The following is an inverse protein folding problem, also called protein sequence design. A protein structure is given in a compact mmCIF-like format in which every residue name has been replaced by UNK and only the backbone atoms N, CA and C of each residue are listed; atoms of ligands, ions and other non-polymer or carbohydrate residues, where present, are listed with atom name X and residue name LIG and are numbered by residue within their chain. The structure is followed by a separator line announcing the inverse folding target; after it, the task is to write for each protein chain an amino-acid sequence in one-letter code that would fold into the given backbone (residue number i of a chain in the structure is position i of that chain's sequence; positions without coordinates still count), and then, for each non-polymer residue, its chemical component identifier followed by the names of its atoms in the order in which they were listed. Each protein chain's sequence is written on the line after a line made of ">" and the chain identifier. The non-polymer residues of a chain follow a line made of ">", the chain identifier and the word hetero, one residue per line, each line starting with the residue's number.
data_IF_127960844357
#
_entry.id   IF_127960844357
#
_cell.length_a   1.000
_cell.length_b   1.000
_cell.length_c   1.000
_cell.angle_alpha   90.00
_cell.angle_beta   90.00
_cell.angle_gamma   90.00
#
_symmetry.space_group_name_H-M   'P 1'
#
loop_
_entity.id
_entity.type
_entity.pdbx_description
1 polymer ?
#
# COMPACT_ATOMS: atom_id res chain seq x y z
N UNK A 1 22.77 -4.58 49.46
CA UNK A 1 24.05 -5.13 50.84
C UNK A 1 25.11 -5.29 49.41
N UNK A 2 25.75 -4.14 49.18
CA UNK A 2 27.45 -4.12 48.33
C UNK A 2 28.36 -5.02 48.40
N UNK A 3 29.47 -5.26 47.24
CA UNK A 3 30.20 -5.42 47.28
C UNK A 3 30.68 -5.23 46.24
N UNK A 4 31.77 -4.13 46.46
CA UNK A 4 32.83 -3.72 45.42
C UNK A 4 34.20 -4.62 45.72
N UNK A 5 34.53 -5.07 44.54
CA UNK A 5 35.59 -5.54 44.16
C UNK A 5 36.37 -4.74 43.28
N UNK A 6 37.98 -4.13 43.76
CA UNK A 6 38.66 -2.92 43.50
C UNK A 6 39.71 -3.96 42.32
N UNK A 7 40.21 -2.90 41.48
CA UNK A 7 41.20 -3.10 40.47
C UNK A 7 42.61 -3.19 40.90
N UNK A 8 43.46 -4.24 40.62
CA UNK A 8 45.04 -3.86 41.49
C UNK A 8 45.71 -2.56 40.42
N UNK A 9 46.50 -2.23 41.29
CA UNK A 9 47.63 -0.95 40.93
C UNK A 9 47.98 -1.99 39.64
N UNK A 10 49.32 -0.74 39.04
CA UNK A 10 50.00 -0.44 37.97
C UNK A 10 51.82 -0.84 38.78
N UNK A 11 52.27 -1.88 38.15
CA UNK A 11 53.76 -1.84 38.62
C UNK A 11 54.76 -1.32 37.37
N UNK A 12 55.33 -0.56 37.22
CA UNK A 12 56.44 0.05 36.01
C UNK A 12 57.31 -0.86 35.67
N UNK A 13 57.49 -1.07 34.14
CA UNK A 13 58.45 -1.77 33.71
C UNK A 13 59.20 -1.06 32.46
N UNK A 14 59.75 -0.49 32.46
CA UNK A 14 61.25 -0.44 31.14
C UNK A 14 60.84 -0.35 30.39
N UNK A 15 61.17 0.98 29.43
CA UNK A 15 61.28 1.04 28.06
C UNK A 15 62.44 0.45 27.28
N UNK A 16 62.67 -0.92 26.43
CA UNK A 16 62.90 -0.68 25.75
C UNK A 16 62.47 -1.04 24.17
N UNK A 17 63.24 -0.23 23.37
CA UNK A 17 63.07 -0.08 22.13
C UNK A 17 62.59 -1.13 20.69
N UNK A 18 61.51 -1.82 21.24
CA UNK A 18 61.60 -3.15 20.26
C UNK A 18 60.35 -3.00 19.40
N UNK A 19 60.53 -3.09 18.04
CA UNK A 19 59.85 -2.55 17.13
C UNK A 19 58.36 -3.67 17.32
N UNK A 20 57.34 -3.05 17.82
CA UNK A 20 56.39 -4.32 17.47
C UNK A 20 55.55 -4.30 16.35
N UNK A 21 56.14 -5.06 15.86
CA UNK A 21 55.08 -6.02 14.15
C UNK A 21 53.79 -5.87 14.71
N UNK A 22 52.91 -3.98 14.07
CA UNK A 22 51.17 -4.18 13.88
C UNK A 22 51.00 -5.67 13.20
N UNK A 23 50.70 -6.94 13.50
CA UNK A 23 50.03 -7.69 12.63
C UNK A 23 48.77 -6.60 12.46
N UNK A 24 48.39 -6.41 11.10
CA UNK A 24 47.14 -5.42 10.72
C UNK A 24 46.31 -6.48 10.44
N UNK A 25 45.68 -7.07 11.49
CA UNK A 25 44.42 -7.76 12.09
C UNK A 25 43.46 -6.98 11.01
N UNK A 26 43.67 -6.40 9.46
CA UNK A 26 42.16 -6.39 8.83
C UNK A 26 40.86 -7.17 8.83
N UNK A 27 40.10 -6.80 9.68
CA UNK A 27 38.98 -7.88 8.84
C UNK A 27 38.35 -6.89 7.83
N UNK A 28 38.32 -8.14 6.37
CA UNK A 28 38.03 -7.90 5.43
C UNK A 28 36.38 -8.75 5.43
N UNK A 29 35.41 -7.43 5.69
CA UNK A 29 33.98 -7.79 5.13
C UNK A 29 34.46 -8.36 3.53
N UNK A 30 34.55 -9.56 3.48
CA UNK A 30 34.09 -10.63 2.35
C UNK A 30 32.78 -10.11 2.14
N UNK A 31 32.21 -9.92 0.82
CA UNK A 31 30.70 -9.80 0.63
C UNK A 31 31.16 -11.20 -0.01
N UNK A 32 29.51 -12.66 0.84
CA UNK A 32 30.09 -13.82 -0.57
C UNK A 32 29.64 -13.30 -1.53
N UNK A 33 30.18 -13.93 -2.52
CA UNK A 33 29.44 -13.76 -4.05
C UNK A 33 27.90 -14.38 -3.74
N UNK A 34 27.01 -14.43 -3.81
CA UNK A 34 25.73 -14.63 -4.01
C UNK A 34 25.68 -14.73 -5.28
N UNK A 35 26.17 -16.07 -5.66
CA UNK A 35 25.25 -16.65 -7.03
C UNK A 35 24.07 -15.59 -7.84
N UNK A 36 24.06 -14.57 -8.32
CA UNK A 36 22.44 -14.17 -8.71
C UNK A 36 22.10 -15.48 -9.72
N UNK A 37 21.12 -16.56 -8.94
CA UNK A 37 21.10 -17.57 -10.22
C UNK A 37 19.57 -16.35 -10.74
N UNK A 38 19.76 -16.02 -12.01
CA UNK A 38 19.01 -15.65 -12.92
C UNK A 38 17.72 -16.80 -13.88
N UNK A 39 16.29 -16.70 -13.43
CA UNK A 39 15.68 -17.60 -13.49
C UNK A 39 15.04 -17.97 -14.97
N UNK A 40 15.13 -19.02 -15.33
CA UNK A 40 14.51 -19.35 -16.73
C UNK A 40 13.40 -19.05 -16.95
N UNK A 41 13.01 -17.90 -18.00
CA UNK A 41 11.81 -17.41 -18.08
C UNK A 41 11.16 -17.96 -18.82
N UNK A 42 9.68 -18.61 -18.90
CA UNK A 42 8.99 -19.11 -20.38
C UNK A 42 8.47 -17.96 -21.28
N UNK A 43 8.36 -17.85 -22.51
CA UNK A 43 8.11 -16.80 -23.48
C UNK A 43 6.92 -16.24 -23.18
N UNK A 44 5.80 -16.58 -21.77
CA UNK A 44 4.84 -15.45 -21.68
C UNK A 44 4.97 -14.73 -20.44
N UNK A 45 6.10 -15.47 -19.71
CA UNK A 45 6.63 -14.59 -18.80
C UNK A 45 7.54 -13.49 -19.42
N UNK A 46 8.38 -14.08 -20.58
CA UNK A 46 9.28 -12.83 -21.62
C UNK A 46 8.53 -11.89 -21.90
N UNK A 47 7.55 -12.15 -22.30
CA UNK A 47 6.83 -11.02 -23.47
C UNK A 47 6.35 -9.80 -21.87
N UNK A 48 6.27 -10.15 -20.56
CA UNK A 48 5.85 -9.09 -19.59
C UNK A 48 7.08 -8.48 -19.36
N UNK A 49 8.27 -9.24 -19.41
CA UNK A 49 9.67 -8.65 -18.92
C UNK A 49 10.04 -7.50 -19.72
N UNK A 50 9.71 -7.91 -21.18
CA UNK A 50 10.04 -7.00 -22.50
C UNK A 50 9.08 -6.25 -22.83
N UNK A 51 7.65 -6.06 -22.46
CA UNK A 51 6.60 -5.15 -22.31
C UNK A 51 7.32 -3.74 -22.43
N UNK A 52 6.78 -2.86 -23.15
CA UNK A 52 7.71 -1.49 -23.99
C UNK A 52 7.28 -0.77 -22.68
N UNK A 53 6.50 -0.90 -21.56
CA UNK A 53 5.69 0.28 -21.05
C UNK A 53 4.63 0.74 -21.15
N UNK A 54 4.00 1.23 -20.33
CA UNK A 54 2.36 1.51 -20.26
C UNK A 54 1.76 0.20 -19.57
N UNK A 55 0.55 0.60 -19.62
CA UNK A 55 -0.30 -0.42 -18.42
C UNK A 55 -0.44 -1.65 -19.07
N UNK A 56 -0.23 -2.57 -18.61
CA UNK A 56 -0.07 -3.98 -18.55
C UNK A 56 -0.80 -4.82 -17.16
N UNK A 57 -1.89 -5.71 -17.71
CA UNK A 57 -2.29 -6.88 -17.18
C UNK A 57 -1.72 -8.13 -17.11
N UNK A 58 -1.35 -8.84 -16.02
CA UNK A 58 -1.12 -10.15 -16.19
C UNK A 58 -1.96 -10.98 -15.44
N UNK A 59 -2.34 -11.84 -16.41
CA UNK A 59 -3.27 -13.08 -15.66
C UNK A 59 -2.29 -14.41 -15.37
N UNK A 60 -2.63 -14.46 -14.02
CA UNK A 60 -1.39 -15.45 -13.81
C UNK A 60 -2.18 -16.34 -12.54
N UNK A 61 -2.45 -17.79 -12.87
CA UNK A 61 -2.73 -18.49 -12.00
C UNK A 61 -1.85 -19.17 -10.88
N UNK A 62 -2.19 -19.96 -9.98
CA UNK A 62 -1.72 -20.29 -9.14
C UNK A 62 0.01 -21.46 -9.78
N UNK A 63 1.40 -21.18 -9.26
CA UNK A 63 2.08 -22.21 -9.72
C UNK A 63 2.86 -21.22 -10.58
N UNK A 64 2.21 -20.70 -11.56
CA UNK A 64 2.78 -20.10 -13.10
C UNK A 64 4.10 -18.93 -12.73
N UNK A 65 4.45 -18.49 -11.52
CA UNK A 65 5.49 -18.02 -11.11
C UNK A 65 5.37 -16.11 -11.34
N UNK A 66 4.35 -15.98 -11.06
CA UNK A 66 3.33 -14.18 -10.54
C UNK A 66 4.61 -13.60 -10.19
N UNK A 67 5.08 -13.69 -8.68
CA UNK A 67 6.86 -12.64 -8.23
C UNK A 67 7.72 -12.89 -9.05
N UNK A 68 7.89 -14.18 -9.69
CA UNK A 68 9.25 -14.35 -10.47
C UNK A 68 9.29 -13.10 -11.63
N UNK A 69 7.98 -13.52 -12.72
CA UNK A 69 8.16 -12.78 -13.55
C UNK A 69 7.97 -10.90 -12.96
N UNK A 70 7.26 -10.58 -11.92
CA UNK A 70 7.06 -9.70 -11.26
C UNK A 70 8.82 -8.70 -11.47
N UNK A 71 9.47 -10.13 -10.28
CA UNK A 71 11.17 -9.62 -9.73
C UNK A 71 11.75 -9.61 -10.86
N UNK A 72 11.63 -10.17 -12.31
CA UNK A 72 12.16 -9.94 -13.85
C UNK A 72 11.58 -8.52 -13.76
N UNK A 73 10.71 -8.31 -13.90
CA UNK A 73 10.06 -6.73 -14.88
C UNK A 73 10.39 -5.81 -14.44
N UNK A 74 10.78 -5.78 -12.90
CA UNK A 74 11.50 -4.72 -12.15
C UNK A 74 12.89 -4.10 -12.59
N UNK A 75 13.52 -5.77 -12.20
CA UNK A 75 14.96 -5.81 -12.26
C UNK A 75 15.36 -5.34 -13.95
N UNK A 76 14.61 -5.64 -15.34
CA UNK A 76 14.54 -4.87 -16.62
C UNK A 76 14.57 -3.45 -15.90
N UNK A 77 13.17 -2.85 -15.89
CA UNK A 77 13.15 -1.43 -15.77
C UNK A 77 14.73 -1.16 -15.53
N UNK A 78 15.67 -1.75 -13.92
CA UNK A 78 16.18 -1.16 -13.50
C UNK A 78 17.52 -1.43 -14.33
N UNK A 79 18.10 -2.56 -14.70
CA UNK A 79 18.99 -2.90 -15.25
C UNK A 79 19.10 -2.44 -16.82
N UNK A 80 17.98 -2.83 -17.04
CA UNK A 80 18.28 -2.19 -19.09
C UNK A 80 17.94 -0.94 -19.34
N UNK A 81 16.86 -0.56 -18.47
CA UNK A 81 16.22 0.40 -19.33
C UNK A 81 16.49 1.85 -18.48
N UNK A 82 17.31 1.40 -17.46
CA UNK A 82 18.56 2.71 -16.87
C UNK A 82 17.39 3.75 -15.62
N UNK A 83 15.88 2.64 -15.09
CA UNK A 83 15.05 3.47 -14.01
C UNK A 83 15.88 3.03 -12.93
N UNK A 84 15.75 4.56 -11.62
CA UNK A 84 16.44 4.09 -10.42
C UNK A 84 15.86 3.52 -9.87
N UNK A 85 15.70 2.71 -9.25
CA UNK A 85 15.76 2.14 -7.78
C UNK A 85 14.04 2.96 -7.07
N UNK A 86 14.70 4.13 -7.22
CA UNK A 86 13.59 4.70 -6.25
C UNK A 86 12.86 5.61 -7.03
N UNK A 87 12.71 5.38 -8.45
CA UNK A 87 11.67 5.59 -9.39
C UNK A 87 10.79 4.68 -9.36
N UNK A 88 10.86 3.33 -8.98
CA UNK A 88 10.34 2.23 -8.97
C UNK A 88 9.37 2.18 -7.51
N UNK A 89 8.01 2.08 -7.91
CA UNK A 89 6.76 1.87 -6.89
C UNK A 89 6.34 0.21 -6.78
N UNK A 90 6.84 -0.48 -6.16
CA UNK A 90 5.97 -2.03 -6.02
C UNK A 90 4.93 -1.82 -4.95
N UNK A 91 3.58 -1.95 -5.33
CA UNK A 91 3.27 -2.49 -4.09
C UNK A 91 2.37 -3.55 -4.23
N UNK A 92 1.85 -4.32 -2.52
CA UNK A 92 1.35 -5.26 -2.07
C UNK A 92 0.52 -5.39 -1.70
N UNK A 93 -0.49 -6.34 -0.90
CA UNK A 93 -1.21 -6.71 -0.27
C UNK A 93 -0.97 -6.39 1.30
N UNK A 94 0.31 -7.25 1.60
CA UNK A 94 1.02 -7.21 2.78
C UNK A 94 2.18 -7.01 2.98
N UNK A 95 2.55 -6.65 4.36
CA UNK A 95 4.07 -6.11 4.63
C UNK A 95 5.05 -7.09 4.62
N UNK A 96 4.86 -8.76 4.51
CA UNK A 96 4.98 -10.12 4.28
C UNK A 96 5.52 -9.82 2.92
N UNK A 97 4.58 -9.99 2.02
CA UNK A 97 4.72 -9.76 0.55
C UNK A 97 5.58 -8.66 0.04
N UNK A 98 5.32 -7.41 0.93
CA UNK A 98 6.63 -6.22 0.15
C UNK A 98 7.90 -6.50 0.35
N UNK A 99 8.22 -7.39 1.45
CA UNK A 99 9.59 -7.82 2.46
C UNK A 99 10.36 -8.83 1.37
N UNK A 100 9.32 -9.70 1.42
CA UNK A 100 9.90 -10.76 -0.08
C UNK A 100 10.35 -10.22 -1.09
N UNK A 101 8.99 -9.32 -1.42
CA UNK A 101 9.80 -8.83 -3.21
C UNK A 101 10.89 -8.12 -3.18
N UNK A 102 10.88 -7.06 -1.65
CA UNK A 102 11.94 -6.10 -1.97
C UNK A 102 13.75 -7.55 -1.82
N UNK A 103 13.56 -8.17 -1.02
CA UNK A 103 14.27 -9.10 -0.67
C UNK A 103 14.59 -9.81 -2.08
N UNK A 104 13.66 -10.28 -2.13
CA UNK A 104 14.19 -10.91 -4.34
C UNK A 104 14.56 -10.10 -5.12
N UNK A 105 14.59 -8.88 -5.36
CA UNK A 105 14.69 -7.24 -6.05
C UNK A 105 16.42 -7.40 -5.90
N UNK A 106 16.23 -7.26 -4.19
CA UNK A 106 17.95 -7.13 -4.07
C UNK A 106 18.54 -8.25 -4.19
N UNK A 107 18.43 -9.42 -3.96
CA UNK A 107 19.11 -10.43 -4.48
C UNK A 107 18.95 -10.54 -5.94
N UNK A 108 18.50 -10.34 -6.52
CA UNK A 108 18.54 -10.00 -8.23
C UNK A 108 19.53 -9.57 -8.85
N UNK A 109 19.31 -8.13 -7.98
CA UNK A 109 20.01 -6.73 -8.89
C UNK A 109 21.74 -6.98 -8.02
N UNK A 110 22.07 -8.14 -7.13
CA UNK A 110 22.91 -8.26 -6.56
C UNK A 110 23.94 -6.85 -5.79
N UNK A 111 22.54 -5.86 -5.49
CA UNK A 111 22.73 -4.96 -4.61
C UNK A 111 22.00 -4.16 -3.61
N UNK A 112 22.20 -3.82 -2.89
CA UNK A 112 21.51 -3.09 -2.02
C UNK A 112 20.84 -1.76 -2.19
N UNK A 113 19.58 -1.53 -2.42
CA UNK A 113 18.82 -0.48 -2.59
C UNK A 113 18.67 -0.04 -1.31
N UNK A 114 18.99 1.70 -1.61
CA UNK A 114 18.85 2.76 -0.66
C UNK A 114 17.13 3.11 0.04
N UNK A 115 16.16 2.62 -0.73
CA UNK A 115 15.12 2.71 -0.90
C UNK A 115 14.35 2.01 -0.90
N UNK A 116 13.12 1.82 -0.10
CA UNK A 116 11.66 1.07 -0.26
C UNK A 116 11.20 0.74 -1.58
N UNK A 117 11.79 -0.10 -2.18
CA UNK A 117 11.28 -0.58 -3.97
C UNK A 117 9.64 -1.04 -3.85
N UNK A 118 9.43 -1.80 -2.74
CA UNK A 118 7.91 -2.51 -2.14
C UNK A 118 7.38 -1.97 -1.07
N UNK A 119 6.20 -1.36 -1.21
CA UNK A 119 5.67 -1.26 -0.07
C UNK A 119 4.34 -1.97 0.11
N UNK A 120 3.24 -1.42 1.06
CA UNK A 120 2.06 -1.76 1.01
C UNK A 120 0.84 -0.62 0.86
N UNK A 121 -0.25 -0.60 0.00
CA UNK A 121 -0.83 0.87 -0.57
C UNK A 121 -1.18 1.81 1.15
N UNK A 122 -1.72 1.10 1.99
CA UNK A 122 -1.74 1.75 3.32
C UNK A 122 -0.61 2.28 3.25
N UNK A 123 0.56 1.54 3.98
CA UNK A 123 2.18 2.12 4.11
C UNK A 123 2.16 3.41 3.26
N UNK A 124 2.72 3.06 2.11
CA UNK A 124 2.64 4.24 1.39
C UNK A 124 2.09 5.34 1.11
N UNK A 125 0.56 5.34 1.00
CA UNK A 125 -0.66 6.37 1.84
C UNK A 125 -0.40 6.76 2.77
N UNK A 126 0.12 6.53 4.23
CA UNK A 126 0.73 6.90 5.14
C UNK A 126 2.04 7.69 4.68
N UNK A 127 2.88 7.47 4.00
CA UNK A 127 4.24 7.80 3.94
C UNK A 127 3.68 8.88 3.05
N UNK A 128 2.94 9.24 1.98
CA UNK A 128 2.60 10.32 0.67
C UNK A 128 2.07 11.26 2.15
N UNK A 129 1.16 11.38 2.68
CA UNK A 129 0.18 12.33 3.25
C UNK A 129 1.14 13.06 4.54
N UNK A 130 2.29 12.39 4.91
CA UNK A 130 2.90 12.87 6.06
C UNK A 130 4.18 13.73 5.21
N UNK A 131 4.76 13.16 3.99
CA UNK A 131 5.07 13.62 2.85
C UNK A 131 4.60 15.32 2.55
N UNK A 132 3.60 15.01 2.37
CA UNK A 132 2.77 17.00 1.96
C UNK A 132 1.80 17.53 2.86
N UNK A 133 1.97 16.74 4.22
CA UNK A 133 1.41 17.11 5.68
C UNK A 133 1.75 18.89 5.94
N UNK A 134 1.16 19.79 5.75
CA UNK A 134 1.72 20.88 6.63
C UNK A 134 2.55 20.91 8.12
N UNK A 135 3.24 21.72 8.44
CA UNK A 135 4.51 21.25 8.87
C UNK A 135 3.83 21.30 10.59
N UNK A 136 2.96 22.17 10.74
CA UNK A 136 2.13 22.43 12.23
C UNK A 136 1.25 20.86 12.35
N UNK A 137 1.20 19.81 11.47
CA UNK A 137 0.95 18.50 11.44
C UNK A 137 2.17 17.48 12.42
N UNK A 138 2.98 18.27 11.98
CA UNK A 138 4.39 17.20 12.53
C UNK A 138 4.40 17.37 13.60
N UNK A 139 4.01 18.52 14.58
CA UNK A 139 3.91 17.89 16.14
C UNK A 139 3.09 17.09 16.53
N UNK A 140 1.87 16.77 15.88
CA UNK A 140 1.22 15.57 16.26
C UNK A 140 0.91 14.68 15.11
N UNK A 141 1.84 13.38 15.11
CA UNK A 141 1.69 12.57 13.79
C UNK A 141 0.30 11.95 13.85
N UNK A 142 -0.62 12.12 12.66
CA UNK A 142 -1.68 11.60 12.27
C UNK A 142 -1.72 10.09 13.02
N UNK A 143 -2.52 10.04 13.96
CA UNK A 143 -2.72 8.42 14.60
C UNK A 143 -4.20 7.68 13.67
N UNK A 144 -3.27 6.63 13.32
CA UNK A 144 -3.94 5.60 12.57
C UNK A 144 -4.85 4.47 13.28
N UNK A 145 -6.66 4.37 13.52
CA UNK A 145 -7.17 3.88 14.60
C UNK A 145 -7.22 2.47 14.25
N UNK A 146 -7.09 1.78 14.86
CA UNK A 146 -6.83 0.16 15.18
C UNK A 146 -8.65 0.00 15.22
N UNK A 147 -9.12 -1.40 15.01
CA UNK A 147 -10.91 -1.66 14.82
C UNK A 147 -11.17 -1.68 16.10
N UNK A 148 -10.85 -1.87 17.17
CA UNK A 148 -11.58 -1.45 18.27
C UNK A 148 -11.54 -0.01 19.23
N UNK A 149 -10.87 0.62 18.13
CA UNK A 149 -10.39 2.80 18.72
C UNK A 149 -11.55 2.67 17.84
N UNK A 150 -11.73 2.39 16.17
CA UNK A 150 -13.03 2.55 15.84
C UNK A 150 -14.07 2.06 15.85
N UNK A 151 -14.62 1.30 16.85
CA UNK A 151 -15.33 1.18 17.30
C UNK A 151 -15.83 1.95 18.54
N UNK A 152 -15.29 2.30 19.36
CA UNK A 152 -15.32 3.52 20.70
C UNK A 152 -15.64 4.61 19.92
N UNK A 153 -14.98 4.98 19.18
CA UNK A 153 -15.67 6.41 17.89
C UNK A 153 -17.04 6.27 18.00
N UNK A 154 -17.25 5.18 16.90
CA UNK A 154 -18.29 5.11 16.63
C UNK A 154 -19.60 5.30 17.52
N UNK A 155 -19.47 4.37 18.50
CA UNK A 155 -20.29 4.49 19.70
C UNK A 155 -20.67 5.69 20.38
N UNK A 156 -19.44 6.56 20.41
CA UNK A 156 -19.48 7.38 21.33
C UNK A 156 -20.49 8.84 20.54
N UNK A 157 -20.23 9.04 19.11
CA UNK A 157 -20.94 9.22 17.94
C UNK A 157 -22.43 9.14 17.76
N UNK A 158 -22.23 7.78 17.93
CA UNK A 158 -23.66 7.42 17.97
C UNK A 158 -24.50 7.80 19.03
N UNK A 159 -23.79 7.75 20.31
CA UNK A 159 -25.01 7.90 21.55
C UNK A 159 -25.33 9.90 21.87
N UNK A 160 -24.23 10.32 21.22
CA UNK A 160 -24.08 11.80 20.77
C UNK A 160 -24.22 12.64 19.16
N UNK A 161 -25.29 11.87 18.82
CA UNK A 161 -25.00 12.62 17.13
C UNK A 161 -25.87 13.66 16.97
N UNK A 162 -25.38 14.98 15.87
CA UNK A 162 -25.72 15.79 16.18
C UNK A 162 -27.63 15.13 15.55
N UNK A 163 -28.06 16.82 15.79
CA UNK A 163 -29.71 16.54 15.20
C UNK A 163 -29.60 16.79 13.82
N UNK A 164 -28.86 16.88 12.93
CA UNK A 164 -28.65 16.70 11.57
C UNK A 164 -29.14 14.92 11.31
N UNK A 165 -28.06 14.23 12.20
CA UNK A 165 -28.27 12.66 11.72
C UNK A 165 -29.62 12.54 12.17
N UNK A 166 -30.60 12.09 11.48
CA UNK A 166 -32.14 11.39 12.09
C UNK A 166 -31.80 10.10 11.29
N UNK A 167 -32.08 9.20 12.42
CA UNK A 167 -32.39 7.89 12.21
C UNK A 167 -33.67 7.59 12.22
N UNK A 168 -34.43 6.46 11.05
CA UNK A 168 -35.65 6.29 10.68
C UNK A 168 -36.13 5.75 11.95
N UNK A 169 -37.26 6.13 12.40
CA UNK A 169 -38.05 5.79 13.85
C UNK A 169 -38.17 4.60 13.80
N UNK A 170 -38.06 3.63 12.86
CA UNK A 170 -38.12 2.22 13.18
C UNK A 170 -36.38 1.64 13.67
N UNK A 171 -35.29 2.06 13.68
CA UNK A 171 -34.15 1.71 14.35
C UNK A 171 -33.94 2.77 15.59
N UNK A 172 -34.92 3.71 15.74
CA UNK A 172 -34.24 4.89 17.22
C UNK A 172 -34.22 4.10 18.57
N UNK A 173 -34.59 2.65 18.63
CA UNK A 173 -34.41 1.73 19.69
C UNK A 173 -33.23 1.15 19.54
N UNK A 174 -32.47 1.15 18.74
CA UNK A 174 -31.18 0.09 18.19
C UNK A 174 -30.07 1.02 18.27
N UNK A 175 -30.20 2.18 17.69
CA UNK A 175 -29.34 3.36 17.85
C UNK A 175 -27.82 3.29 19.20
N UNK A 176 -28.21 3.04 20.53
CA UNK A 176 -27.44 3.08 21.31
C UNK A 176 -26.94 1.56 21.64
N UNK A 177 -27.04 0.57 20.86
CA UNK A 177 -26.85 -0.74 20.98
C UNK A 177 -25.33 -1.15 20.26
N UNK A 178 -24.65 -2.13 20.62
CA UNK A 178 -23.59 -2.58 20.25
C UNK A 178 -23.61 -3.38 19.00
N UNK A 179 -24.99 -3.55 18.53
CA UNK A 179 -25.51 -4.21 17.34
C UNK A 179 -25.05 -3.47 15.67
N UNK A 180 -25.97 -2.46 16.97
CA UNK A 180 -26.42 -0.73 15.04
C UNK A 180 -25.28 -0.49 14.85
N UNK A 181 -24.29 -0.20 16.08
CA UNK A 181 -22.72 0.63 15.85
C UNK A 181 -21.68 -0.34 14.77
N UNK A 182 -21.72 -2.43 14.74
CA UNK A 182 -21.17 -2.40 13.87
C UNK A 182 -22.33 -2.82 12.35
N UNK A 183 -23.08 -2.28 12.23
CA UNK A 183 -24.35 -2.58 11.19
C UNK A 183 -24.07 -0.89 10.32
N UNK A 184 -24.06 -0.06 11.26
CA UNK A 184 -23.33 1.10 10.86
C UNK A 184 -21.61 1.29 10.37
N UNK A 185 -20.82 0.72 10.69
CA UNK A 185 -19.61 0.65 10.89
C UNK A 185 -19.34 -0.36 9.24
N UNK A 186 -20.21 -1.73 9.20
CA UNK A 186 -20.42 -2.07 7.89
C UNK A 186 -20.69 -1.72 6.99
N UNK A 187 -21.97 -1.22 6.46
CA UNK A 187 -22.19 0.25 5.84
C UNK A 187 -20.90 1.06 5.59
N UNK A 188 -20.66 2.06 6.08
CA UNK A 188 -20.06 2.92 6.08
C UNK A 188 -18.45 2.73 5.60
N UNK A 189 -18.11 1.45 6.27
CA UNK A 189 -16.73 1.13 5.53
C UNK A 189 -17.25 0.40 3.74
N UNK A 190 -18.20 -0.37 3.58
CA UNK A 190 -18.72 -0.80 2.36
C UNK A 190 -19.08 0.47 1.67
N UNK A 191 -19.76 1.58 1.86
CA UNK A 191 -19.65 2.62 1.20
C UNK A 191 -18.31 2.95 0.47
N UNK A 192 -17.30 3.14 1.66
CA UNK A 192 -15.63 3.73 1.07
C UNK A 192 -15.17 2.98 0.19
N UNK A 193 -15.16 1.75 0.62
CA UNK A 193 -14.86 0.60 -0.74
C UNK A 193 -15.56 0.69 -2.06
N UNK A 194 -16.57 1.06 -1.96
CA UNK A 194 -17.63 1.61 -3.11
C UNK A 194 -17.12 2.33 -3.73
N UNK A 195 -16.18 3.46 -3.14
CA UNK A 195 -15.45 5.21 -3.44
C UNK A 195 -16.71 5.88 -3.35
N UNK A 196 -17.80 5.98 -2.06
CA UNK A 196 -18.58 6.39 -2.19
C UNK A 196 -18.41 7.30 -0.95
N UNK A 197 -18.63 8.79 -0.80
CA UNK A 197 -18.56 9.98 0.00
C UNK A 197 -19.69 9.71 0.77
N UNK A 198 -20.32 10.59 2.13
CA UNK A 198 -21.13 10.97 2.56
C UNK A 198 -22.11 11.41 1.81
N UNK A 199 -21.85 12.38 1.04
CA UNK A 199 -22.92 12.60 -0.28
C UNK A 199 -23.02 11.86 -0.94
N UNK A 200 -22.37 11.21 -1.97
CA UNK A 200 -22.64 9.82 -2.67
C UNK A 200 -23.72 8.67 -1.78
N UNK A 201 -23.22 8.42 -0.73
CA UNK A 201 -23.94 7.57 0.56
C UNK A 201 -25.65 8.16 0.43
N UNK A 202 -25.93 9.51 0.42
CA UNK A 202 -27.14 10.22 1.06
C UNK A 202 -28.05 9.93 -0.90
N UNK A 203 -26.97 10.46 -2.01
CA UNK A 203 -27.89 10.40 -3.03
C UNK A 203 -28.14 8.98 -3.84
N UNK A 204 -27.42 8.20 -3.21
CA UNK A 204 -28.06 6.76 -3.26
C UNK A 204 -28.87 5.70 -2.33
N UNK A 205 -29.20 6.87 -1.06
CA UNK A 205 -30.19 6.76 -0.21
C UNK A 205 -31.58 6.92 -0.50
N UNK A 206 -31.82 8.41 -1.57
CA UNK A 206 -32.48 8.88 -1.91
C UNK A 206 -32.79 8.31 -2.87
N UNK A 207 -31.99 7.54 -3.86
CA UNK A 207 -33.03 7.39 -5.03
C UNK A 207 -32.93 5.56 -4.85
N UNK A 208 -32.66 5.23 -3.95
CA UNK A 208 -33.83 3.92 -3.47
C UNK A 208 -34.51 3.92 -2.58
N UNK A 209 -34.66 4.64 -1.93
CA UNK A 209 -36.00 4.79 -0.98
C UNK A 209 -35.35 4.65 0.44
N UNK A 210 -34.51 4.49 0.91
CA UNK A 210 -33.49 4.02 1.99
C UNK A 210 -33.29 5.12 3.04
N UNK A 211 -33.83 5.60 3.65
CA UNK A 211 -33.63 6.71 4.83
C UNK A 211 -32.72 6.48 5.57
N UNK A 212 -32.62 4.83 5.85
CA UNK A 212 -31.39 4.47 6.44
C UNK A 212 -29.77 5.00 5.84
N UNK A 213 -29.66 4.87 4.77
CA UNK A 213 -28.48 5.06 4.14
C UNK A 213 -28.41 6.62 3.81
N UNK A 214 -29.34 7.15 3.86
CA UNK A 214 -29.52 9.22 4.08
C UNK A 214 -28.70 9.08 5.04
N UNK A 215 -29.28 8.81 6.62
CA UNK A 215 -28.66 9.30 8.03
C UNK A 215 -27.01 8.70 7.78
N UNK A 216 -27.06 7.35 7.47
CA UNK A 216 -25.67 6.60 7.75
C UNK A 216 -24.62 7.91 6.40
N UNK A 217 -24.90 8.42 5.24
CA UNK A 217 -24.47 9.25 5.02
C UNK A 217 -23.91 10.96 5.50
N UNK A 218 -24.64 11.00 6.25
CA UNK A 218 -25.02 12.42 6.92
C UNK A 218 -23.85 11.74 8.54
N UNK A 219 -24.02 10.70 8.78
CA UNK A 219 -23.21 10.24 10.15
C UNK A 219 -21.80 10.32 9.60
N UNK A 220 -21.54 9.39 8.19
CA UNK A 220 -20.35 9.08 7.74
C UNK A 220 -19.61 10.94 7.47
N UNK A 221 -20.29 11.93 7.33
CA UNK A 221 -19.69 13.25 7.50
C UNK A 221 -19.31 13.63 8.30
N UNK A 222 -19.74 13.56 9.85
CA UNK A 222 -19.91 13.67 11.14
C UNK A 222 -18.56 12.94 11.38
N UNK A 223 -18.46 11.58 11.16
CA UNK A 223 -17.10 10.61 11.94
C UNK A 223 -15.83 10.72 11.24
N UNK A 224 -15.87 11.24 9.77
CA UNK A 224 -14.74 12.03 9.17
C UNK A 224 -14.40 13.06 9.90
N UNK A 225 -15.30 14.29 10.20
CA UNK A 225 -14.86 15.49 10.94
C UNK A 225 -14.64 15.01 12.25
N UNK A 226 -14.97 14.12 12.81
CA UNK A 226 -14.52 14.24 14.04
C UNK A 226 -13.03 13.24 13.93
N UNK A 227 -12.79 12.67 13.39
CA UNK A 227 -11.65 12.05 12.86
C UNK A 227 -10.88 13.49 12.66
N UNK A 228 -10.70 14.42 11.69
CA UNK A 228 -9.98 15.61 11.61
C UNK A 228 -9.67 15.97 12.67
N UNK A 229 -10.46 16.10 13.62
CA UNK A 229 -10.64 16.90 14.66
C UNK A 229 -9.76 16.67 16.10
N UNK A 230 -9.51 15.29 15.65
CA UNK A 230 -8.59 14.41 16.53
C UNK A 230 -7.58 14.22 15.85
N UNK A 231 -6.92 14.32 14.82
CA UNK A 231 -6.02 14.23 14.34
C UNK A 231 -5.74 12.44 13.59
N UNK A 232 -6.49 12.11 13.72
CA UNK A 232 -6.97 10.58 13.42
C UNK A 232 -7.54 10.36 11.96
N UNK A 233 -7.12 9.30 11.83
CA UNK A 233 -7.56 8.30 10.72
C UNK A 233 -7.76 6.83 10.56
N UNK A 234 -8.50 6.08 9.90
CA UNK A 234 -8.97 5.08 9.53
C UNK A 234 -8.28 4.63 8.61
N UNK A 235 -8.20 2.73 7.88
CA UNK A 235 -7.67 2.73 6.99
C UNK A 235 -8.40 2.58 5.60
N UNK A 236 -9.66 3.24 5.85
CA UNK A 236 -10.57 3.82 4.76
C UNK A 236 -10.13 4.82 4.38
N UNK A 237 -10.05 5.66 4.90
CA UNK A 237 -10.14 7.36 5.11
C UNK A 237 -7.91 7.76 4.33
N UNK A 238 -7.73 6.23 5.14
CA UNK A 238 -6.08 7.10 4.97
C UNK A 238 -5.81 7.07 3.36
N UNK A 239 -5.99 6.09 2.65
CA UNK A 239 -6.38 5.85 1.20
C UNK A 239 -6.99 7.25 0.72
N UNK A 240 -8.59 7.24 0.88
CA UNK A 240 -8.46 8.79 0.66
C UNK A 240 -8.17 9.73 0.63
N UNK A 241 -7.48 10.03 1.63
CA UNK A 241 -6.67 11.21 2.21
C UNK A 241 -5.56 11.41 0.96
N UNK A 242 -4.67 10.14 1.16
CA UNK A 242 -3.52 9.53 0.18
C UNK A 242 -3.93 10.22 -1.28
N UNK A 243 -5.09 9.56 -2.12
CA UNK A 243 -5.48 10.03 -3.46
C UNK A 243 -6.05 11.30 -3.16
N UNK A 244 -6.28 12.30 -2.33
CA UNK A 244 -6.45 13.61 -2.67
C UNK A 244 -5.04 14.53 -2.72
N UNK A 245 -4.11 13.95 -2.16
CA UNK A 245 -2.69 14.72 -1.62
C UNK A 245 -1.84 14.15 -2.89
N UNK A 246 -2.23 12.93 -3.68
CA UNK A 246 -1.60 12.29 -5.07
C UNK A 246 -1.94 13.00 -5.83
N UNK A 247 -3.32 13.63 -6.29
CA UNK A 247 -4.11 13.95 -7.32
C UNK A 247 -3.16 15.86 -7.38
N UNK A 248 -3.54 16.34 -6.12
CA UNK A 248 -3.16 18.16 -5.86
C UNK A 248 -1.51 17.46 -5.92
N UNK A 249 -0.20 16.69 -5.73
CA UNK A 249 0.81 16.71 -6.14
C UNK A 249 1.36 16.19 -7.42
N UNK A 250 0.14 15.64 -8.07
CA UNK A 250 0.16 14.38 -9.34
C UNK A 250 1.77 15.12 -10.76
N UNK A 251 2.10 16.08 -10.42
CA UNK A 251 3.32 16.22 -11.92
C UNK A 251 4.33 15.73 -10.91
N UNK A 252 4.78 16.43 -9.63
CA UNK A 252 5.72 15.91 -9.12
C UNK A 252 5.95 14.34 -8.49
N UNK A 253 4.88 13.56 -8.05
CA UNK A 253 4.88 12.32 -8.18
C UNK A 253 5.51 11.82 -9.01
N UNK A 254 4.70 11.74 -10.58
CA UNK A 254 4.48 11.71 -11.77
C UNK A 254 6.17 11.72 -12.02
N UNK A 255 6.99 12.58 -11.50
CA UNK A 255 8.03 13.23 -12.25
C UNK A 255 9.15 11.89 -11.19
N UNK A 256 8.75 11.46 -9.97
CA UNK A 256 9.42 10.83 -9.54
C UNK A 256 8.97 8.98 -9.17
N UNK A 257 8.54 8.89 -9.63
CA UNK A 257 7.42 7.61 -10.46
C UNK A 257 7.78 6.95 -11.64
N UNK A 258 8.71 6.30 -12.15
CA UNK A 258 8.91 6.24 -13.89
C UNK A 258 7.91 4.83 -13.76
N UNK A 259 7.95 3.72 -12.82
CA UNK A 259 7.18 2.33 -12.78
C UNK A 259 6.60 2.44 -11.71
N UNK A 260 5.17 2.21 -12.14
CA UNK A 260 4.10 1.30 -11.03
C UNK A 260 4.30 -0.19 -11.45
N UNK A 261 4.30 -1.02 -10.03
CA UNK A 261 3.91 -2.73 -10.19
C UNK A 261 2.77 -2.85 -9.13
N UNK A 262 1.99 -3.59 -9.41
CA UNK A 262 1.12 -4.24 -8.08
C UNK A 262 0.65 -5.96 -8.24
N UNK A 263 0.99 -5.75 -7.06
CA UNK A 263 0.95 -7.63 -6.76
C UNK A 263 -0.47 -7.98 -6.22
N UNK A 264 -1.14 -8.72 -6.77
CA UNK A 264 -2.64 -9.31 -5.87
C UNK A 264 -3.72 -8.56 -6.39
N UNK A 265 -3.81 -7.85 -7.68
CA UNK A 265 -4.09 -6.60 -8.10
C UNK A 265 -5.83 -7.38 -7.81
N UNK A 266 -6.04 -8.10 -8.11
CA UNK A 266 -7.56 -8.66 -8.01
C UNK A 266 -8.00 -8.59 -6.27
N UNK A 267 -7.14 -8.11 -5.44
CA UNK A 267 -8.11 -7.35 -4.06
C UNK A 267 -7.64 -6.72 -3.78
N UNK A 268 -7.89 -5.68 -4.74
CA UNK A 268 -7.81 -4.19 -4.42
C UNK A 268 -8.92 -3.35 -4.37
N UNK A 269 -9.29 -2.43 -3.78
CA UNK A 269 -10.56 -1.96 -3.59
C UNK A 269 -10.75 -0.37 -4.54
N UNK A 270 -11.79 -0.13 -4.65
CA UNK A 270 -12.08 0.76 -5.65
C UNK A 270 -11.16 2.45 -5.34
N UNK A 271 -11.13 2.75 -3.86
CA UNK A 271 -9.92 3.92 -3.76
C UNK A 271 -8.66 3.44 -4.13
N UNK A 272 -7.76 2.29 -3.55
CA UNK A 272 -6.81 1.72 -4.31
C UNK A 272 -6.66 2.42 -4.86
N UNK A 273 -7.34 1.73 -6.47
CA UNK A 273 -7.82 1.48 -7.70
C UNK A 273 -7.86 3.53 -8.02
N UNK A 274 -8.53 4.26 -7.29
CA UNK A 274 -8.12 5.81 -7.28
C UNK A 274 -6.84 6.03 -6.89
N UNK A 275 -6.52 5.94 -6.18
CA UNK A 275 -4.71 6.30 -5.90
C UNK A 275 -3.78 5.70 -6.99
N UNK A 276 -3.97 4.40 -7.47
CA UNK A 276 -3.55 4.14 -8.49
C UNK A 276 -3.66 5.17 -9.73
N UNK A 277 -4.51 5.14 -9.80
CA UNK A 277 -4.88 6.49 -11.36
C UNK A 277 -4.25 7.68 -11.35
N UNK A 278 -4.47 8.15 -10.09
CA UNK A 278 -3.13 9.46 -9.53
C UNK A 278 -1.97 9.26 -9.68
N UNK A 279 -1.34 8.14 -9.48
CA UNK A 279 0.18 7.77 -9.92
C UNK A 279 0.64 7.27 -11.07
N UNK A 280 -0.40 6.63 -11.85
CA UNK A 280 0.08 5.72 -12.80
C UNK A 280 -0.97 5.82 -13.91
N UNK A 281 -1.81 6.71 -14.16
CA UNK A 281 -3.23 6.75 -15.35
C UNK A 281 -2.06 7.29 -16.48
N UNK A 282 -3.12 7.91 -17.34
CA UNK A 282 -2.90 8.23 -18.67
C UNK A 282 -1.70 7.27 -19.30
N UNK A 283 -1.47 6.08 -19.28
CA UNK A 283 -0.81 5.38 -20.12
C UNK A 283 0.45 5.24 -19.56
N UNK A 284 0.64 5.43 -18.02
CA UNK A 284 2.30 5.30 -17.96
C UNK A 284 2.70 3.80 -17.52
N UNK A 285 4.31 3.80 -16.73
CA UNK A 285 4.31 2.07 -16.86
C UNK A 285 3.44 1.67 -15.49
N UNK A 286 2.63 0.67 -15.90
CA UNK A 286 1.52 0.30 -14.67
C UNK A 286 1.83 -1.73 -15.26
N UNK A 287 2.36 -1.79 -14.18
CA UNK A 287 2.10 -3.46 -14.17
C UNK A 287 1.16 -4.09 -13.43
N UNK A 288 0.20 -5.06 -13.48
CA UNK A 288 -0.32 -5.17 -12.40
C UNK A 288 -0.26 -7.56 -12.89
N UNK A 289 -0.19 -7.70 -11.72
CA UNK A 289 -0.46 -9.18 -11.64
C UNK A 289 -1.64 -9.45 -10.41
N UNK A 290 -2.11 -10.40 -11.32
CA UNK A 290 -3.33 -11.14 -10.40
C UNK A 290 -3.86 -11.87 -10.84
N UNK A 291 -4.92 -12.82 -9.98
CA UNK A 291 -5.31 -13.99 -10.42
C UNK A 291 -7.19 -13.63 -10.17
N UNK A 292 -7.99 -13.92 -11.17
CA UNK A 292 -9.64 -13.19 -10.84
C UNK A 292 -9.65 -14.33 -9.79
N UNK A 293 -9.73 -15.86 -9.96
CA UNK A 293 -10.39 -16.65 -9.57
C UNK A 293 -9.43 -17.09 -7.84
N UNK A 294 -8.81 -16.00 -7.72
CA UNK A 294 -7.81 -16.04 -6.40
C UNK A 294 -8.68 -15.20 -5.43
N UNK A 295 -9.58 -14.24 -5.76
CA UNK A 295 -10.05 -13.00 -5.18
C UNK A 295 -10.40 -13.64 -3.43
N UNK A 296 -9.79 -13.34 -2.70
CA UNK A 296 -10.39 -13.79 -1.37
C UNK A 296 -11.05 -12.51 0.08
N UNK A 297 -10.89 -11.42 -0.89
CA UNK A 297 -11.12 -10.15 0.04
C UNK A 297 -12.44 -10.25 -0.72
N UNK A 298 -13.45 -10.58 -1.11
CA UNK A 298 -14.66 -10.30 -1.75
C UNK A 298 -15.72 -9.57 -0.80
N UNK A 299 -15.76 -9.85 0.74
CA UNK A 299 -15.99 -9.38 1.82
C UNK A 299 -15.40 -7.87 1.99
N UNK A 300 -13.93 -7.70 1.91
CA UNK A 300 -13.64 -6.41 2.07
C UNK A 300 -13.56 -5.37 1.10
N UNK A 301 -14.31 -5.63 -0.12
CA UNK A 301 -14.57 -4.38 -1.11
C UNK A 301 -14.13 -5.20 -2.60
N UNK A 302 -13.03 -6.31 -3.05
CA UNK A 302 -12.46 -6.43 -3.85
C UNK A 302 -13.66 -6.97 -5.13
N UNK A 303 -13.67 -6.26 -5.74
CA UNK A 303 -14.64 -6.63 -6.88
C UNK A 303 -13.30 -7.52 -7.66
N UNK A 304 -13.75 -8.83 -7.85
CA UNK A 304 -13.47 -9.68 -9.10
C UNK A 304 -13.48 -8.94 -10.36
N UNK A 305 -14.66 -8.56 -10.49
CA UNK A 305 -14.27 -7.63 -12.08
C UNK A 305 -13.16 -6.21 -12.00
N UNK A 306 -12.86 -5.66 -11.01
CA UNK A 306 -11.64 -4.94 -10.91
C UNK A 306 -10.53 -5.51 -11.79
N UNK A 307 -10.43 -6.58 -11.92
CA UNK A 307 -9.31 -7.17 -12.20
C UNK A 307 -9.75 -7.16 -14.22
N UNK A 308 -10.42 -7.19 -14.43
CA UNK A 308 -11.05 -7.80 -15.77
C UNK A 308 -11.55 -6.62 -16.34
N UNK A 309 -11.59 -5.43 -15.47
CA UNK A 309 -11.70 -3.87 -15.56
C UNK A 309 -10.92 -3.46 -16.32
N UNK A 310 -9.33 -3.95 -15.94
CA UNK A 310 -8.68 -3.21 -15.60
C UNK A 310 -7.87 -2.72 -17.27
N UNK A 311 -7.95 -3.20 -17.99
CA UNK A 311 -7.83 -2.64 -19.41
C UNK A 311 -8.48 -1.36 -20.07
N UNK A 312 -9.60 -1.36 -19.40
CA UNK A 312 -10.39 -0.09 -19.64
C UNK A 312 -10.45 1.09 -18.85
N UNK A 313 -9.92 0.50 -17.21
CA UNK A 313 -10.00 1.48 -16.62
C UNK A 313 -8.23 2.42 -16.65
N UNK A 314 -7.57 1.79 -17.37
CA UNK A 314 -6.03 1.98 -17.73
C UNK A 314 -5.63 1.80 -18.89
N UNK A 315 -6.15 2.78 -20.07
CA UNK A 315 -6.40 2.91 -21.25
C UNK A 315 -4.72 3.03 -21.27
N UNK A 316 -4.05 3.04 -22.72
CA UNK A 316 -2.67 3.39 -22.91
C UNK A 316 -2.83 4.74 -23.55
N UNK A 317 -1.47 5.33 -23.67
CA UNK A 317 -1.77 7.02 -24.02
C UNK A 317 -2.72 7.00 -25.12
N UNK A 318 -2.59 6.23 -25.91
CA UNK A 318 -3.03 6.27 -27.64
C UNK A 318 -4.67 6.06 -26.98
N UNK A 319 -5.38 5.85 -25.89
CA UNK A 319 -6.52 5.59 -25.55
C UNK A 319 -7.07 4.27 -25.98
N UNK A 320 -6.08 3.25 -26.79
CA UNK A 320 -6.71 1.47 -26.87
C UNK A 320 -6.49 1.39 -24.97
N UNK A 321 -6.99 -0.04 -24.99
CA UNK A 321 -7.89 -0.64 -23.77
C UNK A 321 -5.76 -1.24 -23.33
N UNK A 322 -5.52 -0.90 -22.20
CA UNK A 322 -4.23 -1.61 -21.45
C UNK A 322 -4.03 -3.13 -22.07
N UNK A 323 -2.38 -3.49 -22.30
CA UNK A 323 -2.30 -4.99 -22.84
C UNK A 323 -2.98 -5.81 -21.92
N UNK A 324 -2.98 -7.22 -22.39
CA UNK A 324 -3.21 -8.86 -21.47
C UNK A 324 -2.48 -9.63 -22.26
N UNK A 325 -1.23 -10.06 -20.87
CA UNK A 325 -0.55 -11.52 -20.80
C UNK A 325 -1.29 -12.30 -20.11
N UNK A 326 -1.46 -13.62 -20.07
CA UNK A 326 -1.64 -14.21 -19.62
C UNK A 326 -0.51 -15.38 -19.72
N UNK A 327 -0.33 -15.59 -18.19
CA UNK A 327 0.72 -16.99 -17.78
C UNK A 327 0.15 -18.30 -17.76
N UNK A 328 0.86 -19.14 -18.66
CA UNK A 328 0.12 -20.93 -18.73
C UNK A 328 0.47 -21.61 -18.38
N UNK A 329 1.97 -21.27 -18.06
CA UNK A 329 2.60 -22.79 -17.87
C UNK A 329 3.37 -22.40 -15.98
N UNK A 330 2.34 -23.71 -15.69
CA UNK A 330 2.60 -24.36 -14.35
C UNK A 330 3.70 -24.94 -13.44
N UNK A 331 3.96 -24.58 -13.09
CA UNK A 331 5.78 -25.19 -12.43
C UNK A 331 5.66 -25.96 -10.94
#
# INVERSE_FOLDING_TARGET
>A
VAHCGGWPAAVGAGWSNGRMATTDTGYHLVRPDAAVTVPTLDEHQQRVVDHPGGPLLVLAGPGTGKTTTLVEAIVERIERRGVRPDEVLALTFSRKAAEQLRDRVTARLGRTTATALSSTFHSFAYALIRRYAPAELYEAPLRLLSAPEQDVVLRELLTDHPESVVWPPALARAVDTRGFAREVHAVLSRAREKGLDGHGLRALGEAEGLPELVAAGLFLDQYLTNLDSQGATDYADLIRRATIEAEAHRDELRGRISAVFVDEYQDTDPGQVALLRALAGDGRDLVVVGDPHQSIYGFRGAEVRGILDFPAAFPRADGAPADVVALRTTR
#
